data_IF_536183037947
#
_entry.id   IF_536183037947
#
_cell.length_a   1.000
_cell.length_b   1.000
_cell.length_c   1.000
_cell.angle_alpha   90.00
_cell.angle_beta   90.00
_cell.angle_gamma   90.00
#
_symmetry.space_group_name_H-M   'P 1'
#
loop_
_entity.id
_entity.type
_entity.pdbx_description
1 polymer ?
#
# COMPACT_ATOMS: atom_id res chain seq x y z
N UNK A 1 -6.37 -5.16 -14.82
CA UNK A 1 -5.02 -5.43 -14.33
C UNK A 1 -4.91 -4.88 -12.74
N UNK A 2 -4.35 -3.32 -12.64
CA UNK A 2 -4.33 -2.77 -11.35
C UNK A 2 -5.91 -2.90 -10.76
N UNK A 3 -6.81 -3.18 -11.16
CA UNK A 3 -8.05 -3.38 -10.54
C UNK A 3 -8.61 -4.47 -10.15
N UNK A 4 -8.34 -5.41 -10.46
CA UNK A 4 -8.21 -7.19 -9.97
C UNK A 4 -7.54 -7.00 -9.23
N UNK A 5 -5.72 -6.78 -8.69
CA UNK A 5 -5.22 -6.77 -7.54
C UNK A 5 -6.17 -5.58 -6.67
N UNK A 6 -6.65 -4.85 -7.12
CA UNK A 6 -6.94 -4.18 -6.04
C UNK A 6 -8.52 -4.80 -5.52
N UNK A 7 -9.27 -5.68 -6.16
CA UNK A 7 -10.27 -6.22 -6.16
C UNK A 7 -9.86 -7.55 -5.08
N UNK A 8 -8.58 -8.26 -5.17
CA UNK A 8 -8.81 -9.37 -4.73
C UNK A 8 -8.10 -8.80 -3.28
N UNK A 9 -6.95 -7.65 -2.93
CA UNK A 9 -6.65 -7.26 -1.78
C UNK A 9 -7.94 -6.53 -1.30
N UNK A 10 -8.48 -5.77 -1.59
CA UNK A 10 -10.01 -5.96 -0.64
C UNK A 10 -10.82 -6.99 -0.30
N UNK A 11 -10.84 -7.88 -1.25
CA UNK A 11 -11.80 -9.26 -0.83
C UNK A 11 -10.98 -10.17 0.50
N UNK A 12 -9.61 -9.91 0.52
CA UNK A 12 -9.16 -10.81 2.19
C UNK A 12 -8.93 -9.39 3.17
N UNK A 13 -10.03 -8.42 3.29
CA UNK A 13 -10.01 -7.33 4.54
C UNK A 13 -9.60 -5.85 4.27
N UNK A 14 -8.59 -5.87 3.19
CA UNK A 14 -7.72 -4.35 3.18
C UNK A 14 -8.76 -3.44 2.93
N UNK A 15 -8.04 -2.64 3.40
CA UNK A 15 -9.29 -1.30 3.07
C UNK A 15 -8.49 -0.57 1.27
N UNK A 16 -9.70 -0.01 0.78
CA UNK A 16 -8.85 0.99 -0.74
C UNK A 16 -7.33 1.65 -0.46
N UNK A 17 -7.52 2.48 0.88
CA UNK A 17 -6.25 2.95 1.24
C UNK A 17 -5.27 1.98 0.74
N UNK A 18 -5.21 0.85 1.52
CA UNK A 18 -4.10 0.39 2.00
C UNK A 18 -3.73 -0.98 0.48
N UNK A 19 -4.91 -1.06 -0.21
CA UNK A 19 -4.60 -1.54 -1.89
C UNK A 19 -3.59 -0.76 -2.52
N UNK A 20 -4.42 0.56 -2.60
CA UNK A 20 -3.54 1.51 -3.23
C UNK A 20 -1.84 1.33 -2.94
N UNK A 21 -1.68 2.15 -1.47
CA UNK A 21 -0.57 1.73 -1.05
C UNK A 21 0.63 0.88 -1.39
N UNK A 22 -0.41 -0.81 -1.49
CA UNK A 22 0.61 -2.08 -1.42
C UNK A 22 0.86 -1.82 -3.23
N UNK A 23 -0.17 -1.19 -4.39
CA UNK A 23 0.52 -1.46 -5.32
C UNK A 23 1.25 -0.33 -6.06
N UNK A 24 1.55 0.71 -5.03
CA UNK A 24 2.43 2.46 -5.23
C UNK A 24 3.83 1.66 -4.91
N UNK A 25 3.74 0.49 -3.63
CA UNK A 25 4.93 -0.16 -3.55
C UNK A 25 5.22 -0.85 -4.87
N UNK A 26 4.43 -1.57 -4.71
CA UNK A 26 5.37 -2.50 -5.83
C UNK A 26 5.60 -1.88 -7.27
N UNK A 27 4.76 -0.69 -7.94
CA UNK A 27 5.20 0.25 -8.94
C UNK A 27 6.40 0.74 -8.87
N UNK A 28 6.75 1.41 -7.29
CA UNK A 28 8.02 2.26 -7.37
C UNK A 28 9.02 1.68 -6.84
N UNK A 29 8.73 0.08 -6.77
CA UNK A 29 9.66 -0.80 -5.79
C UNK A 29 10.36 -0.55 -4.56
N UNK A 30 8.93 -0.06 -3.81
CA UNK A 30 9.31 -0.16 -2.65
C UNK A 30 10.41 1.12 -1.84
N UNK A 31 10.18 1.90 -2.67
CA UNK A 31 10.86 3.18 -2.33
C UNK A 31 10.34 4.44 -0.99
N UNK A 32 10.91 5.24 -0.98
CA UNK A 32 10.18 6.17 0.69
C UNK A 32 9.20 6.12 0.51
N UNK A 33 8.41 6.09 1.47
CA UNK A 33 6.92 6.14 2.50
C UNK A 33 6.45 7.49 1.29
N UNK A 34 7.42 8.48 1.76
CA UNK A 34 6.71 9.66 0.57
C UNK A 34 6.50 9.19 -0.75
N UNK A 35 7.29 8.94 -1.24
CA UNK A 35 7.26 8.85 -2.91
C UNK A 35 6.04 7.49 -3.50
N UNK A 36 5.97 6.70 -2.34
CA UNK A 36 4.85 5.23 -2.08
C UNK A 36 3.39 6.71 -2.00
N UNK A 37 3.51 7.71 -1.21
CA UNK A 37 2.28 8.38 -0.79
C UNK A 37 1.66 8.99 -1.84
N UNK A 38 2.89 9.61 -2.65
CA UNK A 38 2.60 10.45 -3.89
C UNK A 38 2.26 9.48 -5.20
N UNK A 39 2.84 8.81 -5.32
CA UNK A 39 1.84 7.71 -6.31
C UNK A 39 1.24 7.07 -6.00
N UNK A 40 0.30 6.70 -4.90
CA UNK A 40 -0.50 6.11 -4.42
C UNK A 40 -2.39 7.30 -4.53
N UNK A 41 -1.63 8.75 -4.42
CA UNK A 41 -2.09 10.06 -4.08
C UNK A 41 -3.09 10.17 -2.97
N UNK A 42 -2.26 9.82 -1.70
CA UNK A 42 -2.90 8.97 -0.42
C UNK A 42 -1.54 10.47 0.69
N UNK A 43 -2.43 10.72 1.64
CA UNK A 43 -1.80 11.77 2.88
C UNK A 43 -0.51 10.65 2.94
N UNK A 44 0.67 11.07 3.63
CA UNK A 44 1.62 10.84 4.02
C UNK A 44 1.16 9.97 5.63
N UNK A 45 0.29 10.80 6.53
CA UNK A 45 -0.55 9.92 7.63
C UNK A 45 -0.98 8.69 6.86
N UNK A 46 -1.61 8.72 6.34
CA UNK A 46 -2.69 7.72 5.71
C UNK A 46 -1.79 6.50 5.65
N UNK A 47 -0.71 6.63 4.52
CA UNK A 47 0.31 6.25 3.70
C UNK A 47 1.05 5.19 5.33
N UNK A 48 1.32 5.99 6.23
CA UNK A 48 1.82 5.33 7.48
C UNK A 48 1.50 4.30 8.17
N UNK A 49 0.22 4.56 8.12
CA UNK A 49 -0.70 4.12 8.66
C UNK A 49 -1.24 2.46 8.01
N UNK A 50 -1.33 2.69 6.62
CA UNK A 50 -1.59 1.31 5.97
C UNK A 50 -0.50 0.55 5.58
N UNK A 51 0.41 1.42 5.35
CA UNK A 51 1.95 0.25 5.94
C UNK A 51 1.97 -0.45 6.47
N UNK A 52 1.78 0.16 7.89
CA UNK A 52 1.82 -0.46 9.23
C UNK A 52 1.09 -1.51 9.20
N UNK A 53 -0.28 -1.32 8.88
CA UNK A 53 -1.15 -2.57 8.30
C UNK A 53 -0.69 -3.49 7.83
N UNK A 54 -0.78 -3.32 6.45
CA UNK A 54 0.41 -4.48 5.37
C UNK A 54 1.20 -4.93 6.12
N UNK A 55 1.52 -4.33 7.06
CA UNK A 55 3.25 -5.48 7.42
C UNK A 55 2.84 -6.29 8.93
N UNK A 56 1.53 -5.70 9.37
CA UNK A 56 0.86 -7.13 10.27
C UNK A 56 0.43 -7.97 9.71
N UNK A 57 0.01 -7.46 8.39
CA UNK A 57 -0.86 -9.33 7.71
C UNK A 57 0.57 -9.85 6.88
N UNK A 58 1.29 -9.06 7.47
CA UNK A 58 2.43 -10.00 6.44
C UNK A 58 2.77 -10.13 5.22
N UNK A 59 2.21 -8.54 4.62
CA UNK A 59 1.76 -8.34 2.80
C UNK A 59 3.01 -7.22 2.62
N UNK A 60 3.73 -6.85 3.76
CA UNK A 60 5.35 -5.68 3.18
C UNK A 60 6.08 -6.15 4.26
N UNK A 61 6.97 -6.20 3.97
CA UNK A 61 8.56 -6.34 4.81
C UNK A 61 8.97 -4.90 5.48
N UNK A 62 9.38 -4.12 6.10
CA UNK A 62 9.80 -3.36 7.21
C UNK A 62 10.50 -2.85 6.04
N UNK A 63 10.34 -1.24 5.62
CA UNK A 63 11.16 -0.38 4.37
C UNK A 63 12.06 0.50 5.67
N UNK A 64 13.18 0.65 4.79
CA UNK A 64 14.01 2.24 5.50
C UNK A 64 14.11 3.19 5.03
#
# INVERSE_FOLDING_TARGET
MAKDIEKLLESIGLLPSESKIYLAALQTGSETVQNIAKAAGISRTATYDAIESLKQRGLMTTMQ
#
